data_IF_894316537918
#
_entry.id   IF_894316537918
#
_cell.length_a   1.000
_cell.length_b   1.000
_cell.length_c   1.000
_cell.angle_alpha   90.00
_cell.angle_beta   90.00
_cell.angle_gamma   90.00
#
_symmetry.space_group_name_H-M   'P 1'
#
loop_
_entity.id
_entity.type
_entity.pdbx_description
1 polymer ?
#
# COMPACT_ATOMS: atom_id res chain seq x y z
N UNK A 1 -1.11 -18.07 -11.39
CA UNK A 1 -0.06 -17.33 -11.66
C UNK A 1 0.75 -17.39 -10.39
N UNK A 2 2.15 -18.10 -10.10
CA UNK A 2 3.23 -17.75 -9.57
C UNK A 2 3.71 -16.48 -9.32
N UNK A 3 4.11 -16.32 -8.02
CA UNK A 3 4.07 -14.77 -8.14
C UNK A 3 6.07 -14.99 -8.70
N UNK A 4 6.10 -14.01 -9.19
CA UNK A 4 8.07 -13.75 -9.74
C UNK A 4 8.65 -13.47 -8.71
N UNK A 5 9.78 -13.90 -8.82
CA UNK A 5 10.59 -13.69 -7.95
C UNK A 5 11.23 -12.41 -7.78
N UNK A 6 11.18 -11.62 -6.67
CA UNK A 6 11.52 -10.27 -6.89
C UNK A 6 13.17 -10.43 -6.68
N UNK A 7 13.77 -9.13 -7.60
CA UNK A 7 15.07 -8.83 -7.71
C UNK A 7 15.53 -8.32 -6.49
N UNK A 8 16.70 -9.26 -6.08
CA UNK A 8 17.60 -7.92 -4.44
C UNK A 8 18.19 -6.95 -4.85
N UNK A 9 17.89 -5.96 -4.61
CA UNK A 9 18.91 -4.86 -4.73
C UNK A 9 20.49 -4.32 -3.90
N UNK A 10 19.68 -5.24 -2.28
CA UNK A 10 21.00 -5.29 -1.38
C UNK A 10 20.48 -6.24 -0.34
N UNK A 11 22.32 -7.03 -0.20
CA UNK A 11 21.54 -8.27 1.08
C UNK A 11 22.82 -7.41 2.33
N UNK A 12 22.18 -8.01 3.33
CA UNK A 12 22.85 -7.75 4.45
C UNK A 12 23.15 -9.28 5.25
N UNK A 13 24.08 -9.74 6.00
CA UNK A 13 24.20 -11.16 6.80
C UNK A 13 24.99 -10.57 7.90
N UNK A 14 24.44 -11.20 8.93
CA UNK A 14 24.62 -11.22 10.23
C UNK A 14 25.02 -12.81 10.37
N UNK A 15 26.64 -12.76 10.95
CA UNK A 15 27.17 -14.07 11.22
C UNK A 15 26.87 -14.75 12.37
N UNK A 16 26.06 -13.60 13.67
CA UNK A 16 26.35 -13.72 14.96
C UNK A 16 24.70 -13.94 15.41
N UNK A 17 24.09 -13.27 14.38
CA UNK A 17 22.38 -14.27 14.82
C UNK A 17 21.85 -14.33 13.86
N UNK A 18 22.81 -15.14 12.63
CA UNK A 18 22.35 -15.44 11.37
C UNK A 18 21.39 -14.89 10.34
N UNK A 19 20.99 -14.00 10.94
CA UNK A 19 19.81 -13.21 10.23
C UNK A 19 20.21 -12.46 8.47
N UNK A 20 19.40 -12.91 7.82
CA UNK A 20 19.43 -12.25 6.35
C UNK A 20 18.48 -10.83 5.94
N UNK A 21 18.92 -9.90 5.57
CA UNK A 21 18.28 -9.30 5.18
C UNK A 21 18.51 -8.75 3.85
N UNK A 22 17.08 -7.99 3.02
CA UNK A 22 17.11 -8.35 1.58
C UNK A 22 16.05 -7.14 1.30
N UNK A 23 16.60 -6.36 0.41
CA UNK A 23 16.23 -5.01 0.10
C UNK A 23 15.61 -5.63 -1.64
N UNK A 24 14.01 -5.66 -1.68
CA UNK A 24 13.95 -6.14 -2.83
C UNK A 24 13.30 -5.02 -4.02
N UNK A 25 13.81 -5.33 -5.04
CA UNK A 25 12.76 -4.37 -6.38
C UNK A 25 11.44 -4.55 -6.17
N UNK A 26 10.60 -3.70 -6.43
CA UNK A 26 8.80 -3.55 -6.64
C UNK A 26 9.00 -3.30 -8.24
N UNK A 27 8.02 -3.67 -9.03
CA UNK A 27 7.38 -2.96 -10.37
C UNK A 27 7.52 -1.18 -10.04
N UNK A 28 6.42 -1.56 -9.13
CA UNK A 28 5.89 0.18 -8.88
C UNK A 28 4.88 -0.13 -7.56
N UNK A 29 4.45 1.15 -7.06
CA UNK A 29 3.13 1.21 -5.73
C UNK A 29 2.01 1.21 -6.36
N UNK A 30 1.53 0.34 -6.04
CA UNK A 30 -0.54 0.50 -6.45
C UNK A 30 -1.06 1.03 -5.39
N UNK A 31 -1.78 2.18 -5.89
CA UNK A 31 -2.20 3.04 -4.24
C UNK A 31 -3.87 3.03 -5.23
N UNK A 32 -4.56 3.12 -4.13
CA UNK A 32 -6.32 3.41 -3.96
C UNK A 32 -6.41 5.10 -4.50
N UNK A 33 -6.83 5.15 -5.75
CA UNK A 33 -7.13 6.67 -5.36
C UNK A 33 -8.84 7.23 -5.04
N UNK A 34 -9.17 8.15 -5.43
CA UNK A 34 -10.65 8.43 -5.44
C UNK A 34 -11.08 10.15 -6.04
N UNK A 35 -11.32 9.64 -7.30
CA UNK A 35 -11.66 10.99 -8.01
C UNK A 35 -10.09 11.49 -8.66
N UNK A 36 -9.10 10.35 -8.94
CA UNK A 36 -8.12 10.75 -9.68
C UNK A 36 -7.37 11.52 -8.10
N UNK A 37 -7.16 11.47 -7.17
CA UNK A 37 -6.41 12.09 -6.15
C UNK A 37 -5.93 10.84 -5.40
N UNK A 38 -4.76 11.14 -4.57
CA UNK A 38 -4.23 10.14 -3.73
C UNK A 38 -5.27 10.40 -2.09
N UNK A 39 -5.44 9.44 -1.88
CA UNK A 39 -6.04 9.39 -0.43
C UNK A 39 -5.66 8.17 0.72
N UNK A 40 -5.98 8.23 2.04
CA UNK A 40 -5.83 7.36 3.12
C UNK A 40 -7.06 7.16 3.89
N UNK A 41 -7.03 6.40 4.56
CA UNK A 41 -8.44 6.20 5.13
C UNK A 41 -8.53 5.76 6.77
N UNK A 42 -9.23 7.07 7.31
CA UNK A 42 -9.34 6.73 9.34
C UNK A 42 -10.60 5.87 9.22
N UNK A 43 -10.43 5.51 10.09
CA UNK A 43 -11.40 4.39 11.01
C UNK A 43 -11.49 4.77 12.65
N UNK A 44 -12.93 5.51 13.00
CA UNK A 44 -13.14 5.90 14.39
C UNK A 44 -14.60 5.95 14.89
N UNK A 45 -14.98 5.29 15.76
CA UNK A 45 -16.07 4.92 16.86
C UNK A 45 -16.67 6.64 16.72
N UNK A 46 -18.55 6.08 16.26
CA UNK A 46 -19.10 7.61 16.72
C UNK A 46 -19.42 7.67 18.46
N UNK A 47 -19.14 6.65 19.16
CA UNK A 47 -19.79 6.44 19.92
C UNK A 47 -18.87 5.81 21.09
N UNK A 48 -17.21 5.94 21.10
CA UNK A 48 -16.15 6.08 21.87
C UNK A 48 -14.86 6.47 21.07
N UNK A 49 -13.91 7.32 21.58
CA UNK A 49 -12.96 7.42 21.12
C UNK A 49 -11.62 6.69 21.37
N UNK A 50 -12.05 5.73 22.47
CA UNK A 50 -10.71 4.69 22.66
C UNK A 50 -11.30 2.82 22.04
N UNK A 51 -10.32 2.81 21.72
CA UNK A 51 -8.58 2.86 21.16
C UNK A 51 -9.03 4.09 20.45
N UNK A 52 -7.97 4.82 20.06
CA UNK A 52 -8.26 6.24 18.84
C UNK A 52 -8.15 6.10 17.59
N UNK A 53 -8.25 6.97 17.04
CA UNK A 53 -8.77 6.42 15.46
C UNK A 53 -7.38 5.96 14.54
N UNK A 54 -7.80 4.91 13.69
CA UNK A 54 -6.44 4.15 13.41
C UNK A 54 -6.75 4.64 11.98
N UNK A 55 -5.44 4.94 10.92
CA UNK A 55 -5.20 4.95 9.70
C UNK A 55 -4.52 4.01 9.15
N UNK A 56 -5.04 4.14 8.00
CA UNK A 56 -4.80 2.69 6.65
C UNK A 56 -4.17 3.75 5.75
N UNK A 57 -3.12 3.17 5.27
CA UNK A 57 -2.68 3.33 4.17
C UNK A 57 -3.06 2.75 2.99
N UNK A 58 -3.00 3.27 1.98
CA UNK A 58 -4.18 2.66 0.51
C UNK A 58 -2.91 2.40 -0.57
N UNK A 59 -1.68 2.45 -0.23
CA UNK A 59 -0.29 1.79 -1.36
C UNK A 59 0.16 1.14 -0.34
N UNK A 60 0.33 0.00 -2.05
CA UNK A 60 0.46 -1.74 -1.50
C UNK A 60 1.10 -2.00 -2.83
N UNK A 61 2.50 -2.95 -2.22
CA UNK A 61 3.62 -3.59 -3.11
C UNK A 61 2.82 -4.30 -4.13
N UNK A 62 1.58 -4.87 -4.46
CA UNK A 62 0.91 -5.85 -5.26
C UNK A 62 -0.39 -4.80 -5.71
N UNK A 63 -0.82 -5.04 -6.79
CA UNK A 63 -2.48 -4.66 -6.98
C UNK A 63 -3.54 -5.26 -6.75
N UNK A 64 -3.16 -6.75 -6.75
CA UNK A 64 -4.56 -7.54 -5.83
C UNK A 64 -5.33 -6.71 -4.57
N UNK A 65 -4.17 -6.20 -3.83
CA UNK A 65 -4.73 -5.47 -2.21
C UNK A 65 -5.45 -4.38 -3.07
N UNK A 66 -4.98 -3.24 -3.81
CA UNK A 66 -5.49 -2.38 -4.32
C UNK A 66 -6.77 -2.03 -4.77
N UNK A 67 -6.84 -3.34 -5.71
CA UNK A 67 -8.07 -3.64 -6.38
C UNK A 67 -8.90 -4.35 -5.60
N UNK A 68 -8.68 -5.22 -4.87
CA UNK A 68 -10.01 -6.04 -3.71
C UNK A 68 -10.51 -4.68 -2.69
N UNK A 69 -9.25 -3.63 -2.71
CA UNK A 69 -9.81 -2.50 -1.62
C UNK A 69 -10.61 -1.43 -2.43
N UNK A 70 -10.48 -1.22 -3.45
CA UNK A 70 -10.95 -0.41 -4.38
C UNK A 70 -12.16 -0.70 -4.65
N UNK A 71 -12.63 -2.50 -4.63
CA UNK A 71 -13.80 -2.69 -5.03
C UNK A 71 -14.48 -2.47 -4.15
N UNK A 72 -13.74 -2.87 -3.07
CA UNK A 72 -14.99 -2.65 -1.66
C UNK A 72 -15.64 -0.93 -1.17
N UNK A 73 -14.53 -0.47 -1.48
CA UNK A 73 -14.78 1.10 -1.17
C UNK A 73 -16.05 1.45 -2.27
N UNK A 74 -16.05 1.14 -3.65
CA UNK A 74 -17.01 1.52 -4.73
C UNK A 74 -18.29 0.90 -4.32
N UNK A 75 -18.39 -0.45 -3.80
CA UNK A 75 -19.52 -0.78 -3.23
C UNK A 75 -19.98 -0.17 -1.88
N UNK A 76 -19.26 0.29 -1.31
CA UNK A 76 -19.61 0.72 0.16
C UNK A 76 -19.86 2.10 0.14
N UNK A 77 -19.38 3.04 -0.95
CA UNK A 77 -20.01 4.37 -1.00
C UNK A 77 -21.06 4.30 -2.62
N UNK A 78 -21.39 3.73 -3.12
CA UNK A 78 -22.56 3.17 -3.81
C UNK A 78 -21.82 4.08 -5.80
N UNK A 79 -20.46 3.96 -5.32
CA UNK A 79 -19.79 4.94 -6.63
C UNK A 79 -18.51 3.76 -7.28
N UNK A 80 -18.02 4.58 -8.62
CA UNK A 80 -17.15 3.80 -9.27
C UNK A 80 -15.67 4.94 -9.15
N UNK A 81 -15.89 6.10 -8.33
CA UNK A 81 -14.62 6.51 -8.33
C UNK A 81 -13.35 6.63 -7.45
N UNK A 82 -13.44 5.12 -7.19
CA UNK A 82 -12.20 4.20 -5.97
C UNK A 82 -12.01 3.63 -7.46
N UNK A 83 -10.48 4.62 -7.57
CA UNK A 83 -9.56 3.48 -8.68
C UNK A 83 -8.11 3.27 -8.38
N UNK A 84 -7.38 2.39 -8.98
CA UNK A 84 -6.19 1.88 -8.56
C UNK A 84 -5.40 2.39 -9.38
N UNK A 85 -3.76 3.30 -8.74
CA UNK A 85 -3.19 3.69 -9.82
C UNK A 85 -1.69 3.13 -9.20
N UNK A 86 -0.96 2.75 -10.72
CA UNK A 86 0.84 2.04 -10.44
C UNK A 86 1.54 3.23 -10.97
N UNK A 87 2.12 3.37 -9.68
CA UNK A 87 3.00 4.70 -9.40
C UNK A 87 4.25 3.58 -9.95
N UNK A 88 4.99 4.12 -10.63
CA UNK A 88 6.27 3.34 -11.14
C UNK A 88 7.48 4.26 -11.03
N UNK A 89 7.39 5.84 -10.90
CA UNK A 89 8.33 6.80 -10.68
C UNK A 89 7.34 8.17 -9.44
N UNK A 90 8.20 8.80 -9.10
CA UNK A 90 7.83 10.18 -7.89
C UNK A 90 8.81 10.83 -7.95
N UNK A 91 8.83 11.80 -7.47
CA UNK A 91 9.66 13.01 -7.39
C UNK A 91 10.67 12.58 -5.77
N UNK A 92 12.18 13.08 -5.61
CA UNK A 92 12.59 13.07 -4.48
C UNK A 92 11.95 14.17 -3.94
N UNK A 93 11.28 14.10 -2.75
CA UNK A 93 11.01 14.54 -1.78
C UNK A 93 12.34 15.08 -1.32
N UNK A 94 12.63 16.72 -0.94
CA UNK A 94 13.82 16.58 0.42
C UNK A 94 12.76 18.12 1.49
N UNK A 95 12.80 18.18 2.61
CA UNK A 95 12.30 18.95 3.31
C UNK A 95 13.23 20.73 3.59
#
# INVERSE_FOLDING_TARGET
MSRPKPTVILQSSNKTTFKLDEVLAAEGIWAVFYDGKPINLKSSSLVANYPGPKYKKVSFSNPGHAENLAKKLNAQHNTDKFGVYLLKSGEKFSR
#
